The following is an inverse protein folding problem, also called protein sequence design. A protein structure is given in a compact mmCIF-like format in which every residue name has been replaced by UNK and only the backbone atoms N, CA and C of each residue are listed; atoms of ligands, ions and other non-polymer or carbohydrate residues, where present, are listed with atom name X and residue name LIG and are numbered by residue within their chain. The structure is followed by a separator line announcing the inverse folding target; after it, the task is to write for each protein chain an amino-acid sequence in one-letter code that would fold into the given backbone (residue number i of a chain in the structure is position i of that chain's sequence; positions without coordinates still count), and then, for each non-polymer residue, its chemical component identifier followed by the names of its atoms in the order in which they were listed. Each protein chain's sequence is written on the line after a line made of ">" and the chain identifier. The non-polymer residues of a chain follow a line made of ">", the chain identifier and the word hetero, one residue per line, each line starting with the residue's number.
data_IF_672867947093
#
_entry.id   IF_672867947093
#
_cell.length_a   1.000
_cell.length_b   1.000
_cell.length_c   1.000
_cell.angle_alpha   90.00
_cell.angle_beta   90.00
_cell.angle_gamma   90.00
#
_symmetry.space_group_name_H-M   'P 1'
#
loop_
_entity.id
_entity.type
_entity.pdbx_description
1 polymer ?
#
# COMPACT_ATOMS: atom_id res chain seq x y z
N UNK A 1 -27.29 -10.93 -18.41
CA UNK A 1 -27.57 -10.99 -17.45
C UNK A 1 -26.31 -10.17 -16.78
N UNK A 2 -26.71 -8.37 -17.20
CA UNK A 2 -26.22 -7.38 -17.20
C UNK A 2 -25.24 -6.86 -16.02
N UNK A 3 -24.03 -6.39 -16.73
CA UNK A 3 -23.03 -6.21 -15.49
C UNK A 3 -23.18 -5.55 -14.25
N UNK A 4 -23.30 -6.43 -12.82
CA UNK A 4 -23.43 -5.63 -11.74
C UNK A 4 -21.40 -5.06 -11.67
N UNK A 5 -21.45 -3.98 -12.18
CA UNK A 5 -20.28 -2.95 -12.23
C UNK A 5 -19.87 -2.87 -10.39
N UNK A 6 -19.18 -3.57 -9.76
CA UNK A 6 -19.03 -3.87 -8.86
C UNK A 6 -18.40 -2.42 -8.17
N UNK A 7 -19.42 -1.66 -7.74
CA UNK A 7 -19.18 -0.36 -6.56
C UNK A 7 -18.25 -0.15 -6.30
N UNK A 8 -16.68 0.42 -6.47
CA UNK A 8 -16.13 0.76 -5.75
C UNK A 8 -15.68 1.82 -5.05
N UNK A 9 -15.63 2.25 -3.81
CA UNK A 9 -15.21 2.81 -2.61
C UNK A 9 -13.61 3.63 -2.86
N UNK A 10 -13.02 4.95 -3.15
CA UNK A 10 -12.06 5.04 -3.47
C UNK A 10 -12.07 6.40 -2.12
N UNK A 11 -10.33 5.73 -1.57
CA UNK A 11 -9.51 6.21 -0.42
C UNK A 11 -8.50 7.06 -1.12
N UNK A 12 -7.91 8.25 -0.48
CA UNK A 12 -7.25 9.80 -0.98
C UNK A 12 -6.94 10.50 0.00
N UNK A 13 -5.12 10.64 0.31
CA UNK A 13 -4.29 11.20 1.30
C UNK A 13 -5.16 12.80 0.77
N UNK A 14 -4.53 13.58 1.43
CA UNK A 14 -5.23 14.80 1.70
C UNK A 14 -4.71 15.59 0.32
N UNK A 15 -4.16 15.05 -0.36
CA UNK A 15 -3.25 15.98 -1.84
C UNK A 15 -4.03 15.79 -2.49
N UNK A 16 -5.93 14.54 -2.55
CA UNK A 16 -6.01 13.69 -3.52
C UNK A 16 -5.48 12.85 -4.63
N UNK A 17 -4.26 12.44 -3.99
CA UNK A 17 -3.93 11.02 -4.52
C UNK A 17 -4.60 9.96 -3.87
N UNK A 18 -4.78 9.01 -5.07
CA UNK A 18 -5.51 7.53 -4.82
C UNK A 18 -4.62 6.59 -4.00
N UNK A 19 -5.00 5.90 -2.71
CA UNK A 19 -4.31 5.58 -2.12
C UNK A 19 -4.83 4.38 -2.50
N UNK A 20 -5.91 3.34 -2.46
CA UNK A 20 -6.59 2.34 -2.09
C UNK A 20 -7.96 2.13 -2.91
N UNK A 21 -8.36 1.14 -3.86
CA UNK A 21 -10.01 0.65 -3.50
C UNK A 21 -10.39 -0.35 -3.29
N UNK A 22 -11.53 -0.19 -2.27
CA UNK A 22 -12.18 -1.18 -2.08
C UNK A 22 -13.70 -1.75 -2.57
N UNK A 23 -14.27 -2.89 -3.03
CA UNK A 23 -15.38 -2.98 -2.73
C UNK A 23 -16.50 -2.40 -1.91
N UNK A 24 -17.74 -2.25 -2.33
CA UNK A 24 -18.73 -2.03 -1.52
C UNK A 24 -18.87 -3.13 -0.27
N UNK A 25 -19.13 -2.79 0.53
CA UNK A 25 -19.37 -3.53 1.92
C UNK A 25 -18.14 -4.23 2.75
N UNK A 26 -17.19 -4.03 1.70
CA UNK A 26 -15.45 -3.92 2.61
C UNK A 26 -15.22 -3.15 3.84
N UNK A 27 -14.49 -3.83 4.42
CA UNK A 27 -14.02 -2.56 5.99
C UNK A 27 -12.51 -1.97 5.56
N UNK A 28 -12.39 -1.21 6.19
CA UNK A 28 -10.64 -0.61 6.81
C UNK A 28 -10.68 -0.46 7.76
N UNK A 29 -9.07 -0.93 7.99
CA UNK A 29 -9.07 -0.59 9.74
C UNK A 29 -7.90 0.62 9.58
N UNK A 30 -8.42 1.55 10.54
CA UNK A 30 -7.92 2.66 11.16
C UNK A 30 -6.95 1.71 11.80
N UNK A 31 -5.52 2.89 12.00
CA UNK A 31 -4.37 2.88 13.05
C UNK A 31 -3.85 4.09 13.21
N UNK A 32 -4.40 4.66 14.73
CA UNK A 32 -4.34 5.59 15.09
C UNK A 32 -2.97 5.38 15.90
N UNK A 33 -1.81 7.04 16.59
CA UNK A 33 -0.98 7.07 16.90
C UNK A 33 -0.48 6.61 17.55
N UNK A 34 -1.10 5.97 18.63
CA UNK A 34 -0.62 4.92 19.42
C UNK A 34 -0.70 3.63 19.11
N UNK A 35 -1.21 3.07 18.10
CA UNK A 35 -1.45 1.73 17.09
C UNK A 35 -2.44 1.05 17.47
N UNK A 36 -3.48 1.84 18.23
CA UNK A 36 -4.78 1.11 18.70
C UNK A 36 -5.34 0.97 17.28
N UNK A 37 -5.90 -0.42 16.68
CA UNK A 37 -6.48 -0.82 15.35
C UNK A 37 -8.11 -0.60 15.58
N UNK A 38 -8.72 0.02 14.52
CA UNK A 38 -10.36 -0.55 14.68
C UNK A 38 -10.68 -0.61 13.10
N UNK A 39 -11.56 -2.03 12.95
CA UNK A 39 -12.18 -2.00 11.36
C UNK A 39 -13.59 -1.46 11.77
N UNK A 40 -13.79 -0.98 10.21
CA UNK A 40 -14.92 -0.04 10.30
C UNK A 40 -15.63 -0.57 8.96
N UNK A 41 -16.66 -0.96 8.64
CA UNK A 41 -17.45 -1.19 7.37
C UNK A 41 -17.47 0.10 6.58
N UNK A 42 -17.43 0.19 5.33
CA UNK A 42 -18.08 1.38 4.22
C UNK A 42 -19.00 0.75 3.29
N UNK A 43 -19.28 1.62 3.12
CA UNK A 43 -20.72 1.57 1.82
C UNK A 43 -20.37 2.73 1.09
N UNK A 44 -20.62 2.26 -0.28
CA UNK A 44 -20.57 3.09 -1.27
C UNK A 44 -21.77 3.53 -1.26
N UNK A 45 -21.70 5.46 -1.48
CA UNK A 45 -22.88 6.40 -1.58
C UNK A 45 -22.39 7.20 -3.06
N UNK A 46 -21.55 7.42 -3.05
CA UNK A 46 -21.84 7.60 -4.92
C UNK A 46 -20.03 8.02 -4.82
N UNK A 47 -19.62 9.02 -5.97
CA UNK A 47 -17.86 8.80 -6.50
C UNK A 47 -16.94 9.86 -5.29
N UNK A 48 -18.04 10.43 -4.43
CA UNK A 48 -17.10 11.24 -3.45
C UNK A 48 -17.14 11.32 -1.86
N UNK A 49 -18.81 10.29 -1.94
CA UNK A 49 -19.13 10.17 -0.80
C UNK A 49 -19.27 8.59 -0.08
N UNK A 50 -18.88 8.43 0.81
CA UNK A 50 -19.02 7.12 1.58
C UNK A 50 -19.16 7.39 3.19
N UNK A 51 -20.15 5.82 3.51
CA UNK A 51 -20.33 5.80 4.44
C UNK A 51 -19.37 4.61 5.15
N UNK A 52 -18.69 5.40 6.27
CA UNK A 52 -17.18 4.82 6.94
C UNK A 52 -17.74 4.35 8.61
N UNK A 53 -18.11 3.20 8.73
CA UNK A 53 -18.69 2.95 10.17
C UNK A 53 -19.80 3.40 10.43
N UNK A 54 -20.88 4.56 11.19
CA UNK A 54 -21.97 4.83 11.21
C UNK A 54 -22.13 6.31 10.70
N UNK A 55 -21.04 7.00 9.96
CA UNK A 55 -21.38 8.42 9.66
C UNK A 55 -20.79 8.38 8.08
N UNK A 56 -21.18 9.53 7.21
CA UNK A 56 -21.23 9.61 6.43
C UNK A 56 -20.36 10.53 5.90
N UNK A 57 -19.10 10.65 4.81
CA UNK A 57 -18.55 11.73 4.36
C UNK A 57 -18.01 11.83 3.25
N UNK A 58 -17.19 13.37 2.69
CA UNK A 58 -16.62 13.11 1.88
C UNK A 58 -15.13 12.88 1.96
N UNK A 59 -15.20 11.89 0.52
CA UNK A 59 -13.70 11.40 0.87
C UNK A 59 -12.37 12.31 0.81
N UNK A 60 -12.66 14.05 0.73
CA UNK A 60 -11.42 14.75 1.00
C UNK A 60 -11.65 14.98 2.42
N UNK A 61 -13.27 15.28 3.05
CA UNK A 61 -12.88 15.15 4.48
C UNK A 61 -12.60 14.25 5.12
N UNK A 62 -13.02 12.94 4.83
CA UNK A 62 -12.26 11.81 5.17
C UNK A 62 -10.52 12.44 5.53
N UNK A 63 -9.92 12.40 4.58
CA UNK A 63 -8.66 11.81 4.32
C UNK A 63 -8.05 13.33 5.95
N UNK A 64 -8.67 14.20 5.28
CA UNK A 64 -7.86 15.80 6.02
C UNK A 64 -8.42 15.32 7.37
N UNK A 65 -9.28 14.62 7.58
CA UNK A 65 -9.91 14.39 9.29
C UNK A 65 -8.57 13.32 9.91
N UNK A 66 -8.20 12.15 8.87
CA UNK A 66 -7.17 11.50 9.51
C UNK A 66 -5.87 11.49 9.14
N UNK A 67 -6.00 12.92 8.61
CA UNK A 67 -4.07 13.11 8.76
C UNK A 67 -4.67 14.06 10.20
N UNK A 68 -5.03 15.13 9.98
CA UNK A 68 -4.80 15.63 11.36
C UNK A 68 -4.96 15.49 12.57
N UNK A 69 -5.42 14.26 12.61
CA UNK A 69 -5.03 13.43 13.94
C UNK A 69 -4.36 12.17 14.08
N UNK A 70 -3.48 12.44 12.46
CA UNK A 70 -2.51 11.31 12.61
C UNK A 70 -2.65 10.23 13.12
N UNK A 71 -3.87 9.29 12.21
CA UNK A 71 -4.57 8.22 11.95
C UNK A 71 -4.37 7.67 10.30
N UNK A 72 -3.68 6.86 10.10
CA UNK A 72 -4.33 5.90 8.91
C UNK A 72 -5.06 4.75 8.51
N UNK A 73 -5.48 4.77 7.40
CA UNK A 73 -6.04 3.56 7.70
C UNK A 73 -5.99 3.08 6.01
N UNK A 74 -6.14 1.60 6.47
CA UNK A 74 -5.76 0.37 5.01
C UNK A 74 -6.78 -0.49 4.75
N UNK A 75 -7.15 -1.14 4.03
CA UNK A 75 -8.27 -2.17 3.30
C UNK A 75 -8.04 -3.35 4.71
N UNK A 76 -9.34 -3.49 5.17
CA UNK A 76 -9.19 -4.94 6.15
C UNK A 76 -8.60 -6.14 5.73
N UNK A 77 -9.04 -6.34 4.40
CA UNK A 77 -8.36 -7.73 3.48
C UNK A 77 -7.23 -7.37 3.12
N UNK A 78 -5.90 -7.46 3.17
CA UNK A 78 -4.44 -7.32 2.50
C UNK A 78 -4.82 -7.23 1.26
N UNK A 79 -5.07 -5.98 0.23
CA UNK A 79 -4.88 -6.28 -1.19
C UNK A 79 -3.98 -7.37 -1.78
N UNK A 80 -4.30 -7.71 -2.76
CA UNK A 80 -3.80 -8.99 -3.74
C UNK A 80 -2.39 -8.36 -4.61
N UNK A 81 -1.82 -9.36 -4.22
CA UNK A 81 -0.20 -8.75 -4.68
C UNK A 81 0.02 -8.44 -6.22
N UNK A 82 -0.19 -7.75 -6.87
CA UNK A 82 -0.18 -7.15 -8.44
C UNK A 82 0.81 -8.81 -9.26
N UNK A 83 0.41 -9.05 -10.44
CA UNK A 83 1.10 -9.83 -10.95
C UNK A 83 2.66 -9.50 -11.18
N UNK A 84 3.00 -8.46 -11.29
CA UNK A 84 4.63 -7.58 -11.64
C UNK A 84 4.10 -6.26 -10.74
N UNK A 85 5.47 -5.72 -10.66
CA UNK A 85 5.25 -4.15 -10.66
C UNK A 85 6.46 -3.52 -10.90
N UNK A 86 6.95 -2.29 -10.79
CA UNK A 86 8.57 -1.83 -10.63
C UNK A 86 8.64 -0.83 -9.48
N UNK A 87 9.90 -1.10 -9.08
CA UNK A 87 11.00 -0.79 -7.94
C UNK A 87 12.21 -0.17 -8.39
N UNK A 88 13.24 0.45 -7.08
CA UNK A 88 14.43 0.64 -7.12
C UNK A 88 15.03 -0.43 -6.45
N UNK A 89 16.37 -1.10 -6.98
CA UNK A 89 17.14 -1.77 -6.28
C UNK A 89 17.89 -1.06 -5.10
N UNK A 90 17.76 -1.48 -3.54
CA UNK A 90 17.84 -0.76 -2.72
C UNK A 90 19.51 0.03 -2.26
N UNK A 91 20.23 -0.99 -2.78
CA UNK A 91 21.50 -1.00 -3.00
C UNK A 91 22.31 0.22 -4.25
N UNK A 92 22.22 -0.49 -5.61
CA UNK A 92 22.19 0.27 -6.52
C UNK A 92 21.40 1.48 -7.15
N UNK A 93 20.19 1.78 -6.64
CA UNK A 93 19.05 2.24 -7.40
C UNK A 93 18.86 1.72 -8.56
N UNK A 94 18.97 0.59 -9.12
CA UNK A 94 18.78 0.53 -10.37
C UNK A 94 17.08 0.67 -10.53
N UNK A 95 16.81 0.49 -11.80
CA UNK A 95 15.20 0.39 -11.92
C UNK A 95 15.07 -1.26 -11.97
N UNK A 96 14.07 -2.13 -11.58
CA UNK A 96 14.05 -3.19 -11.11
C UNK A 96 12.46 -3.56 -11.90
N UNK A 97 12.24 -4.86 -12.65
CA UNK A 97 10.92 -5.19 -12.34
C UNK A 97 10.60 -6.30 -11.80
N UNK A 98 9.88 -6.80 -11.08
CA UNK A 98 9.21 -7.87 -9.83
C UNK A 98 7.60 -8.32 -10.65
N UNK A 99 7.97 -9.67 -10.55
CA UNK A 99 7.16 -10.68 -11.00
C UNK A 99 6.51 -11.70 -9.64
N UNK A 100 5.74 -11.65 -9.25
CA UNK A 100 5.02 -11.99 -8.54
C UNK A 100 5.26 -13.73 -8.39
N UNK A 101 6.04 -14.17 -7.51
CA UNK A 101 6.37 -16.22 -7.09
C UNK A 101 7.83 -15.98 -7.90
N UNK A 102 8.39 -15.19 -8.60
CA UNK A 102 10.02 -15.53 -9.03
C UNK A 102 10.68 -14.67 -8.05
N UNK A 103 11.86 -15.58 -7.72
CA UNK A 103 13.01 -15.17 -6.83
C UNK A 103 13.88 -14.39 -7.59
N UNK A 104 13.84 -13.26 -6.91
CA UNK A 104 14.96 -12.00 -7.36
C UNK A 104 13.81 -11.21 -8.26
N UNK A 105 15.12 -10.06 -8.96
CA UNK A 105 14.02 -9.80 -10.12
C UNK A 105 15.04 -9.63 -11.38
N UNK A 106 14.39 -8.35 -12.25
CA UNK A 106 15.31 -8.23 -13.89
C UNK A 106 15.11 -6.68 -13.74
N UNK A 107 16.50 -6.57 -13.83
CA UNK A 107 16.87 -4.87 -14.28
C UNK A 107 16.40 -4.40 -15.21
N UNK A 108 15.72 -3.46 -15.42
CA UNK A 108 15.80 -2.85 -16.73
C UNK A 108 17.13 -2.20 -17.46
N UNK A 109 16.81 -2.30 -18.79
CA UNK A 109 17.84 -2.40 -19.39
C UNK A 109 17.73 -0.51 -20.15
N UNK A 110 16.17 -0.20 -19.52
CA UNK A 110 16.59 1.22 -20.19
C UNK A 110 16.04 1.77 -18.75
N UNK A 111 16.63 1.81 -17.73
CA UNK A 111 16.73 2.44 -16.94
C UNK A 111 17.67 3.51 -17.07
N UNK A 112 17.85 4.31 -16.25
CA UNK A 112 18.73 5.81 -15.48
C UNK A 112 20.09 5.79 -15.09
N UNK A 113 20.87 5.93 -15.07
CA UNK A 113 21.87 5.83 -14.57
C UNK A 113 21.71 6.89 -12.94
N UNK A 114 20.91 7.64 -12.67
CA UNK A 114 20.74 8.52 -11.89
C UNK A 114 19.66 7.47 -10.80
N UNK A 115 20.11 7.45 -9.58
CA UNK A 115 18.50 7.09 -8.83
C UNK A 115 17.06 7.38 -8.75
N UNK A 116 17.26 8.63 -8.36
CA UNK A 116 16.19 9.81 -8.44
C UNK A 116 15.44 9.49 -9.60
N UNK A 117 15.72 9.22 -10.79
CA UNK A 117 15.24 9.03 -11.74
C UNK A 117 14.47 7.56 -12.25
N UNK A 118 15.21 6.64 -11.65
CA UNK A 118 14.67 5.15 -12.15
C UNK A 118 13.47 5.23 -10.74
N UNK A 119 13.91 5.82 -9.35
CA UNK A 119 12.30 6.01 -8.38
C UNK A 119 11.09 6.77 -8.86
N UNK A 120 11.42 8.08 -9.75
CA UNK A 120 10.54 9.04 -9.81
C UNK A 120 9.57 8.03 -11.31
N UNK A 121 10.27 6.81 -12.40
CA UNK A 121 9.79 5.96 -13.14
C UNK A 121 9.33 5.32 -12.61
N UNK A 122 9.55 4.39 -11.55
CA UNK A 122 9.06 2.95 -11.33
C UNK A 122 7.45 3.79 -10.53
N UNK A 123 7.46 4.85 -9.71
CA UNK A 123 6.55 5.27 -9.28
C UNK A 123 5.20 5.43 -10.30
N UNK A 124 5.69 6.24 -11.20
CA UNK A 124 5.17 6.55 -12.29
C UNK A 124 4.14 5.63 -12.94
N UNK A 125 5.09 4.67 -13.34
CA UNK A 125 4.54 3.34 -13.80
C UNK A 125 3.42 2.52 -13.11
N UNK A 126 3.76 2.41 -12.05
CA UNK A 126 3.47 1.42 -10.53
C UNK A 126 1.99 2.42 -10.27
N UNK A 127 1.85 3.70 -10.76
CA UNK A 127 0.84 4.32 -10.52
C UNK A 127 -0.60 4.52 -12.03
N UNK A 128 0.08 3.97 -12.76
CA UNK A 128 -0.29 3.70 -13.86
C UNK A 128 -1.00 2.33 -13.40
N UNK A 129 -0.57 1.44 -13.42
CA UNK A 129 -1.23 0.03 -13.09
C UNK A 129 -1.73 -0.01 -11.91
N UNK A 130 -2.19 1.14 -11.35
CA UNK A 130 -3.19 1.08 -9.60
C UNK A 130 -2.13 0.15 -8.69
N UNK A 131 -0.91 0.26 -8.82
CA UNK A 131 0.05 -0.51 -7.96
C UNK A 131 0.49 0.66 -6.91
N UNK A 132 0.15 0.89 -5.58
CA UNK A 132 0.09 1.45 -4.38
C UNK A 132 1.88 1.37 -3.84
N UNK A 133 2.51 1.89 -2.86
CA UNK A 133 3.91 1.86 -1.93
C UNK A 133 3.53 1.24 -1.47
N UNK A 134 2.85 0.82 -0.57
CA UNK A 134 2.25 -0.74 0.17
C UNK A 134 2.51 -1.56 -0.64
N UNK A 135 2.01 -1.87 -1.91
CA UNK A 135 1.90 -3.42 -2.79
C UNK A 135 3.69 -3.54 -3.19
N UNK A 136 4.22 -2.46 -3.60
CA UNK A 136 5.50 -2.37 -4.12
C UNK A 136 6.41 -2.61 -3.40
N UNK A 137 6.30 -2.41 -1.99
CA UNK A 137 7.40 -2.61 -0.95
C UNK A 137 7.29 -3.98 -0.66
N UNK A 138 6.01 -5.00 -0.61
CA UNK A 138 5.68 -6.34 -0.41
C UNK A 138 6.15 -6.94 -1.33
N UNK A 139 5.64 -6.66 -2.73
CA UNK A 139 6.61 -6.96 -4.01
C UNK A 139 8.05 -7.61 -3.77
N UNK A 140 8.76 -6.19 -3.29
CA UNK A 140 10.55 -6.23 -3.14
C UNK A 140 10.74 -7.42 -2.25
N UNK A 141 9.46 -7.16 -0.96
CA UNK A 141 10.30 -8.28 0.69
C UNK A 141 9.95 -9.48 -0.14
N UNK A 142 8.89 -9.74 -0.92
CA UNK A 142 8.94 -11.50 -1.97
C UNK A 142 10.03 -11.49 -2.76
N UNK A 143 10.27 -10.49 -3.81
CA UNK A 143 11.23 -10.87 -4.40
C UNK A 143 13.04 -11.08 -3.70
N UNK A 144 12.99 -10.62 -2.25
CA UNK A 144 14.39 -10.19 -2.12
C UNK A 144 13.98 -11.69 -0.89
N UNK A 145 13.35 -11.84 0.19
CA UNK A 145 13.29 -12.72 1.02
C UNK A 145 12.55 -13.88 0.72
N UNK A 146 11.34 -13.85 -0.12
CA UNK A 146 10.34 -14.79 -0.28
C UNK A 146 9.26 -14.65 -0.33
N UNK A 147 8.58 -15.43 -1.53
CA UNK A 147 6.64 -15.01 -1.32
C UNK A 147 6.00 -15.80 -0.07
N UNK A 148 6.71 -16.49 1.02
CA UNK A 148 5.96 -17.52 1.67
C UNK A 148 6.33 -16.22 3.31
N UNK A 149 7.12 -15.19 2.66
CA UNK A 149 7.14 -14.38 4.31
C UNK A 149 6.13 -13.41 4.21
N UNK A 150 6.41 -13.26 5.49
CA UNK A 150 5.99 -12.10 6.44
C UNK A 150 6.17 -10.90 5.40
N UNK A 151 7.26 -10.87 4.75
CA UNK A 151 7.50 -9.75 3.57
C UNK A 151 7.12 -9.28 2.51
N UNK A 152 5.99 -10.38 2.14
CA UNK A 152 5.28 -10.78 0.97
C UNK A 152 3.84 -10.12 1.68
N UNK A 153 3.80 -9.54 2.52
CA UNK A 153 2.45 -9.23 2.71
C UNK A 153 2.05 -7.89 2.72
N UNK A 154 1.31 -7.14 2.06
CA UNK A 154 1.10 -5.36 1.81
C UNK A 154 0.46 -5.03 3.57
N UNK A 155 0.20 -6.12 4.36
CA UNK A 155 -0.38 -5.05 5.62
C UNK A 155 1.11 -4.94 6.61
N UNK A 156 2.10 -5.46 6.47
CA UNK A 156 3.31 -5.48 6.89
C UNK A 156 4.05 -4.33 6.47
N UNK A 157 3.44 -3.46 5.55
CA UNK A 157 4.09 -1.74 5.20
C UNK A 157 3.20 -0.70 5.28
N UNK A 158 3.68 0.04 5.53
CA UNK A 158 2.60 1.51 5.30
C UNK A 158 2.50 2.49 4.19
N UNK A 159 1.96 3.20 4.03
CA UNK A 159 1.44 4.01 3.02
C UNK A 159 2.57 4.56 2.19
N UNK A 160 3.83 4.74 2.62
CA UNK A 160 4.87 4.98 1.64
C UNK A 160 5.57 3.89 1.68
N UNK A 161 4.94 2.82 1.50
CA UNK A 161 6.10 1.36 1.25
C UNK A 161 7.04 1.28 3.00
N UNK A 162 6.84 1.79 3.79
CA UNK A 162 8.31 1.20 4.76
C UNK A 162 7.48 0.18 5.34
N UNK A 163 8.68 -0.79 5.71
CA UNK A 163 8.19 -1.94 6.86
C UNK A 163 7.51 -1.22 8.14
N UNK A 164 6.40 -1.73 8.59
CA UNK A 164 5.93 -1.51 9.60
C UNK A 164 6.57 -2.46 10.78
N UNK A 165 6.14 -1.93 12.35
CA UNK A 165 7.07 -2.29 13.48
C UNK A 165 7.02 -4.21 13.07
N UNK A 166 5.22 -4.42 12.88
CA UNK A 166 5.24 -6.47 12.61
C UNK A 166 6.07 -7.09 11.79
N UNK A 167 7.25 -6.35 10.26
CA UNK A 167 8.07 -6.62 9.83
C UNK A 167 9.33 -6.25 10.51
N UNK A 168 9.72 -5.67 10.87
CA UNK A 168 11.08 -5.16 11.38
C UNK A 168 11.43 -6.48 12.60
N UNK A 169 12.09 -6.92 12.83
CA UNK A 169 12.75 -7.86 14.12
C UNK A 169 12.94 -6.87 14.67
N UNK A 170 12.32 -7.53 16.48
CA UNK A 170 12.38 -7.00 17.45
C UNK A 170 14.11 -6.57 17.74
N UNK A 171 14.10 -5.36 17.88
CA UNK A 171 15.47 -4.50 18.44
C UNK A 171 15.99 -5.90 19.76
N UNK A 172 16.85 -6.20 19.50
CA UNK A 172 18.17 -6.77 20.25
C UNK A 172 18.06 -6.16 21.63
N UNK A 173 17.09 -6.29 22.80
CA UNK A 173 17.48 -5.81 23.72
C UNK A 173 18.99 -6.34 24.30
N UNK A 174 19.70 -5.66 24.37
CA UNK A 174 20.79 -6.53 24.78
C UNK A 174 20.90 -7.24 26.01
N UNK A 175 21.18 -8.27 25.82
CA UNK A 175 21.03 -9.28 27.08
C UNK A 175 22.74 -9.35 27.50
N UNK A 176 23.42 -7.94 27.80
CA UNK A 176 24.45 -8.40 28.46
C UNK A 176 24.49 -9.10 29.72
N UNK A 177 25.20 -10.47 29.63
CA UNK A 177 24.80 -11.05 31.40
C UNK A 177 26.90 -11.74 30.81
#
# INVERSE_FOLDING_TARGET
>A
MENNDAKTIRFIDSEYNTLFRIPDGEKIVLTRSDGEKRALPCQYLDEVHTKIGGSVYHICEFAERMEKIGTGYAPEKPPALPARCFSVQPETGELILIEKGKKGYQVCDWGSEYPAENRREADRMNRNEGVTKQLEGAMLGGALYGWRTRAANPVNYDFQGNATKDLRPPKHRDMER
#
